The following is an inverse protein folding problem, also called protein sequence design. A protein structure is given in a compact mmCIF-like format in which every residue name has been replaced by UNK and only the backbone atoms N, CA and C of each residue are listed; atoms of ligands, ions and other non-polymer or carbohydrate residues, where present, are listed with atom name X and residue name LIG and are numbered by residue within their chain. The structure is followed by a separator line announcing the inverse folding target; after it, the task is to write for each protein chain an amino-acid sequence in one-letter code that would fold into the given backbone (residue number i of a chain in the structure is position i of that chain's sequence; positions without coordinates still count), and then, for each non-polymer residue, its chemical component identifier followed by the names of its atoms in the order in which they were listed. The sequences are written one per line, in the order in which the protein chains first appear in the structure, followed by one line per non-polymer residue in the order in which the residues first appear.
data_IF_168600125019
#
_entry.id   IF_168600125019
#
_cell.length_a   1.000
_cell.length_b   1.000
_cell.length_c   1.000
_cell.angle_alpha   90.00
_cell.angle_beta   90.00
_cell.angle_gamma   90.00
#
_symmetry.space_group_name_H-M   'P 1'
#
loop_
_entity.id
_entity.type
_entity.pdbx_description
1 polymer ?
#
# COMPACT_ATOMS: atom_id res chain seq x y z
N UNK A 1 50.97 27.04 17.39
CA UNK A 1 50.30 25.15 17.08
C UNK A 1 49.18 25.28 18.03
N UNK A 2 49.20 25.86 19.34
CA UNK A 2 47.73 25.76 20.25
C UNK A 2 46.83 26.32 19.70
N UNK A 3 46.67 27.32 19.28
CA UNK A 3 45.46 28.13 18.59
C UNK A 3 45.13 27.76 17.43
N UNK A 4 45.88 26.95 16.51
CA UNK A 4 45.44 26.19 15.44
C UNK A 4 44.65 24.88 15.66
N UNK A 5 45.19 24.14 16.98
CA UNK A 5 44.72 22.94 17.36
C UNK A 5 42.99 22.91 17.98
N UNK A 6 43.07 24.01 18.29
CA UNK A 6 41.52 24.78 19.07
C UNK A 6 40.57 24.86 17.93
N UNK A 7 41.35 25.98 16.79
CA UNK A 7 40.35 26.28 15.96
C UNK A 7 39.82 25.23 15.06
N UNK A 8 40.77 24.13 14.90
CA UNK A 8 40.33 22.21 14.30
C UNK A 8 39.61 21.89 15.25
N UNK A 9 39.58 21.33 16.46
CA UNK A 9 38.32 20.96 17.42
C UNK A 9 36.96 21.56 17.45
N UNK A 10 37.29 22.78 17.85
CA UNK A 10 35.83 23.89 17.46
C UNK A 10 35.22 23.52 15.87
N UNK A 11 35.58 22.89 14.81
CA UNK A 11 35.03 23.10 13.92
C UNK A 11 34.69 21.23 13.68
N UNK A 12 35.48 20.59 14.18
CA UNK A 12 34.89 19.31 14.30
C UNK A 12 33.53 18.97 15.07
N UNK A 13 33.89 19.83 16.44
CA UNK A 13 32.58 19.88 17.06
C UNK A 13 31.10 20.32 16.44
N UNK A 14 31.33 21.33 16.03
CA UNK A 14 30.38 22.04 15.06
C UNK A 14 30.00 21.18 13.86
N UNK A 15 30.84 20.77 13.51
CA UNK A 15 30.65 19.79 12.17
C UNK A 15 29.75 18.29 12.35
N UNK A 16 30.44 18.16 13.67
CA UNK A 16 29.94 16.91 14.50
C UNK A 16 28.27 17.17 14.95
N UNK A 17 28.27 18.18 15.77
CA UNK A 17 26.83 18.62 16.07
C UNK A 17 25.76 18.98 15.18
N UNK A 18 26.06 19.66 13.92
CA UNK A 18 25.37 20.04 12.22
C UNK A 18 24.79 18.50 11.84
N UNK A 19 25.52 17.52 11.80
CA UNK A 19 25.85 16.31 11.50
C UNK A 19 24.40 15.58 12.28
N UNK A 20 24.52 15.75 13.38
CA UNK A 20 24.08 14.94 14.37
C UNK A 20 22.48 15.86 14.49
N UNK A 21 22.11 16.89 14.30
CA UNK A 21 21.51 17.54 14.23
C UNK A 21 20.59 17.52 12.83
N UNK A 22 20.74 17.51 12.19
CA UNK A 22 20.21 16.61 10.78
C UNK A 22 20.10 15.59 10.33
N UNK A 23 20.73 14.41 11.15
CA UNK A 23 20.30 12.82 10.78
C UNK A 23 18.90 12.88 12.18
N UNK A 24 19.28 13.20 13.31
CA UNK A 24 17.77 13.55 14.10
C UNK A 24 16.49 14.26 13.34
N UNK A 25 16.70 15.38 12.57
CA UNK A 25 15.79 15.97 11.72
C UNK A 25 14.97 15.10 10.69
N UNK A 26 16.39 14.81 9.81
CA UNK A 26 15.43 13.94 8.69
C UNK A 26 14.61 12.45 9.32
N UNK A 27 15.02 11.90 10.39
CA UNK A 27 14.69 10.99 10.60
C UNK A 27 13.06 11.42 11.99
N UNK A 28 13.11 12.43 12.05
CA UNK A 28 11.38 12.93 12.63
C UNK A 28 10.78 13.25 11.45
N UNK A 29 11.23 13.53 10.26
CA UNK A 29 10.70 13.87 9.14
C UNK A 29 9.24 12.54 8.70
N UNK A 30 10.84 11.37 8.81
CA UNK A 30 9.95 10.11 8.22
C UNK A 30 8.70 9.52 9.24
N UNK A 31 8.91 10.01 10.70
CA UNK A 31 8.29 9.60 11.54
C UNK A 31 7.03 10.41 11.61
N UNK A 32 6.70 11.64 11.23
CA UNK A 32 5.97 12.30 11.21
C UNK A 32 4.35 11.64 10.27
N UNK A 33 3.32 11.74 10.62
CA UNK A 33 1.96 11.04 10.29
C UNK A 33 1.79 11.45 9.38
N UNK A 34 1.46 10.23 8.10
CA UNK A 34 0.69 10.88 6.78
C UNK A 34 -0.63 11.19 7.33
N UNK A 35 -0.87 11.88 6.15
CA UNK A 35 -2.19 12.87 6.54
C UNK A 35 -3.28 12.36 5.26
N UNK A 36 -4.46 12.20 5.78
CA UNK A 36 -5.44 12.01 4.75
C UNK A 36 -7.13 12.74 5.11
N UNK A 37 -7.65 13.36 4.67
CA UNK A 37 -8.82 13.99 4.71
C UNK A 37 -9.80 13.07 4.84
N UNK A 38 -10.68 12.73 6.24
CA UNK A 38 -11.95 12.32 6.08
C UNK A 38 -12.90 11.82 4.93
N UNK A 39 -13.40 13.07 4.35
CA UNK A 39 -13.99 13.00 3.28
C UNK A 39 -13.27 12.59 1.98
N UNK A 40 -11.98 12.33 2.10
CA UNK A 40 -11.32 11.76 0.46
C UNK A 40 -11.08 10.00 1.03
N UNK A 41 -11.94 9.22 2.11
CA UNK A 41 -12.24 8.12 2.13
C UNK A 41 -13.28 7.41 2.00
N UNK A 42 -14.18 8.66 1.55
CA UNK A 42 -15.80 8.55 0.97
C UNK A 42 -15.58 8.68 -0.26
N UNK A 43 -16.45 8.06 -0.78
CA UNK A 43 -16.54 7.56 -2.59
C UNK A 43 -15.84 6.73 -3.43
N UNK A 44 -14.90 5.77 -2.06
CA UNK A 44 -13.64 4.87 -3.45
C UNK A 44 -14.92 3.92 -4.45
N UNK A 45 -14.52 3.42 -5.44
CA UNK A 45 -15.57 2.60 -6.27
C UNK A 45 -14.45 1.73 -6.18
N UNK A 46 -15.64 0.56 -6.53
CA UNK A 46 -15.32 -0.98 -6.77
C UNK A 46 -15.21 -0.78 -8.04
N UNK A 47 -14.20 -1.19 -8.49
CA UNK A 47 -13.35 -1.29 -10.21
C UNK A 47 -13.15 -2.70 -10.54
N UNK A 48 -13.61 -3.19 -11.87
CA UNK A 48 -13.13 -4.13 -12.26
C UNK A 48 -12.50 -4.09 -13.32
N UNK A 49 -11.03 -4.67 -13.41
CA UNK A 49 -10.50 -4.79 -14.56
C UNK A 49 -9.92 -6.13 -15.07
N UNK A 50 -10.47 -6.35 -16.51
CA UNK A 50 -11.49 -7.95 -16.84
C UNK A 50 -10.01 -8.06 -17.57
N UNK A 51 -9.41 -6.91 -18.38
CA UNK A 51 -7.78 -7.24 -18.53
C UNK A 51 -6.48 -7.31 -17.69
N UNK A 52 -5.68 -8.56 -18.55
CA UNK A 52 -4.53 -8.58 -17.43
C UNK A 52 -3.77 -7.12 -17.29
N UNK A 53 -4.23 -6.47 -16.42
CA UNK A 53 -3.57 -5.19 -15.86
C UNK A 53 -1.54 -5.22 -15.23
N UNK A 54 -0.90 -4.51 -15.17
CA UNK A 54 0.60 -4.38 -14.81
C UNK A 54 0.09 -4.64 -13.22
N UNK A 55 -0.80 -4.07 -12.46
CA UNK A 55 -1.03 -4.04 -11.39
C UNK A 55 -1.52 -5.72 -10.76
N UNK A 56 -2.13 -6.36 -11.89
CA UNK A 56 -2.56 -7.59 -11.28
C UNK A 56 -3.75 -7.86 -10.61
N UNK A 57 -4.70 -6.51 -10.25
CA UNK A 57 -6.10 -6.37 -9.71
C UNK A 57 -7.01 -7.34 -10.41
N UNK A 58 -8.00 -7.68 -10.18
CA UNK A 58 -9.35 -8.28 -11.16
C UNK A 58 -10.45 -7.36 -10.18
N UNK A 59 -10.55 -7.26 -9.18
CA UNK A 59 -11.54 -6.37 -8.33
C UNK A 59 -10.39 -5.66 -7.56
N UNK A 60 -10.93 -4.57 -7.20
CA UNK A 60 -10.67 -3.37 -6.32
C UNK A 60 -10.90 -2.79 -6.10
N UNK A 61 -10.77 -1.66 -4.54
CA UNK A 61 -11.51 -0.68 -4.18
C UNK A 61 -10.49 0.64 -4.84
N UNK A 62 -11.09 1.07 -5.16
CA UNK A 62 -10.01 2.50 -6.01
C UNK A 62 -10.43 3.66 -5.57
N UNK A 63 -9.74 4.49 -5.00
CA UNK A 63 -9.48 5.90 -4.66
C UNK A 63 -9.74 7.15 -5.68
N UNK A 64 -10.12 8.27 -5.41
CA UNK A 64 -9.83 9.07 -6.61
C UNK A 64 -8.60 9.06 -6.53
N UNK A 65 -8.52 9.93 -7.81
CA UNK A 65 -7.33 9.98 -8.74
C UNK A 65 -6.25 10.96 -7.41
N UNK A 66 -7.08 12.01 -7.09
CA UNK A 66 -6.41 13.24 -6.14
C UNK A 66 -5.78 12.42 -4.76
N UNK A 67 -6.83 12.01 -4.15
CA UNK A 67 -6.67 10.73 -2.80
C UNK A 67 -4.88 10.26 -3.42
N UNK A 68 -4.92 9.55 -4.36
CA UNK A 68 -3.90 8.79 -4.78
C UNK A 68 -2.49 9.44 -4.94
N UNK A 69 -2.76 10.42 -5.65
CA UNK A 69 -1.52 11.53 -6.04
C UNK A 69 -1.57 12.45 -4.80
N UNK A 70 -2.23 12.79 -4.07
CA UNK A 70 -1.44 13.21 -3.04
C UNK A 70 -1.05 12.21 -1.59
N UNK A 71 -1.07 11.18 -1.51
CA UNK A 71 -0.31 9.97 -0.47
C UNK A 71 1.09 9.81 -1.14
N UNK A 72 0.90 9.96 -2.84
CA UNK A 72 2.12 9.63 -3.63
C UNK A 72 3.26 11.22 -3.26
N UNK A 73 2.75 11.95 -3.67
CA UNK A 73 3.17 12.99 -3.01
C UNK A 73 4.13 13.36 -1.65
N UNK A 74 3.49 12.46 -0.96
CA UNK A 74 3.60 12.50 0.34
C UNK A 74 4.54 12.10 1.14
N UNK A 75 4.49 10.52 -0.03
CA UNK A 75 5.90 9.63 0.11
C UNK A 75 6.88 10.05 -0.28
N UNK A 76 6.55 10.66 -1.82
CA UNK A 76 8.14 10.79 -2.73
C UNK A 76 8.66 12.66 -1.85
N UNK A 77 7.87 13.42 -0.97
CA UNK A 77 8.60 14.70 -0.65
C UNK A 77 9.20 14.18 0.60
N UNK A 78 9.04 13.04 1.62
CA UNK A 78 9.40 12.43 2.31
C UNK A 78 10.84 11.53 2.01
N UNK A 79 10.80 10.69 1.18
CA UNK A 79 11.84 9.84 1.10
C UNK A 79 13.01 10.68 -0.12
N UNK A 80 12.47 11.28 -1.03
CA UNK A 80 13.49 12.03 -1.97
C UNK A 80 13.67 10.78 -3.20
N UNK A 81 12.92 9.48 -2.92
CA UNK A 81 13.39 8.63 -3.64
C UNK A 81 13.02 8.19 -5.37
N UNK A 82 13.51 7.68 -6.19
CA UNK A 82 12.58 7.64 -7.40
C UNK A 82 11.70 6.37 -7.83
N UNK A 83 10.29 6.62 -7.39
CA UNK A 83 9.45 6.35 -7.44
C UNK A 83 8.54 6.34 -8.32
N UNK A 84 7.56 5.30 -8.49
CA UNK A 84 6.52 5.21 -9.58
C UNK A 84 4.90 4.98 -8.49
N UNK A 85 4.07 5.87 -9.14
CA UNK A 85 2.63 5.15 -8.60
C UNK A 85 2.25 4.19 -9.47
N UNK A 86 1.33 3.71 -8.78
CA UNK A 86 0.26 2.72 -9.79
C UNK A 86 -0.69 3.36 -10.38
N UNK A 87 -1.62 2.70 -11.45
CA UNK A 87 -2.42 3.40 -12.55
C UNK A 87 -3.28 2.65 -12.83
N UNK A 88 -4.68 2.27 -12.66
CA UNK A 88 -5.14 2.58 -11.16
C UNK A 88 -4.46 2.29 -9.82
N UNK A 89 -4.14 3.17 -8.67
CA UNK A 89 -4.21 2.86 -7.42
C UNK A 89 -5.36 1.86 -7.07
N UNK A 90 -5.08 0.58 -5.87
CA UNK A 90 -6.75 -0.12 -5.96
C UNK A 90 -5.83 -0.79 -4.53
N UNK A 91 -7.33 -0.79 -3.37
CA UNK A 91 -6.96 -2.12 -2.41
C UNK A 91 -7.79 -3.31 -3.24
N UNK A 92 -6.48 -4.20 -3.34
CA UNK A 92 -7.09 -5.56 -4.01
C UNK A 92 -8.13 -6.54 -3.26
N UNK A 93 -9.06 -6.56 -3.69
CA UNK A 93 -9.80 -7.81 -3.20
C UNK A 93 -9.70 -8.93 -4.01
N UNK A 94 -9.61 -8.83 -5.05
CA UNK A 94 -9.22 -10.40 -5.99
C UNK A 94 -8.20 -10.02 -7.09
N UNK A 95 -7.53 -11.04 -7.16
CA UNK A 95 -5.91 -10.70 -7.72
C UNK A 95 -6.75 -11.12 -9.17
N UNK A 96 -6.01 -11.14 -10.22
CA UNK A 96 -6.15 -11.29 -11.70
C UNK A 96 -6.02 -13.22 -11.31
N UNK A 97 -4.66 -13.53 -10.86
CA UNK A 97 -4.30 -14.97 -10.79
C UNK A 97 -5.18 -15.53 -9.64
N UNK A 98 -5.43 -15.34 -8.95
CA UNK A 98 -7.08 -16.03 -8.41
C UNK A 98 -8.17 -16.17 -9.24
N UNK A 99 -8.66 -15.05 -9.75
CA UNK A 99 -10.02 -15.13 -10.82
C UNK A 99 -9.46 -16.00 -11.46
N UNK A 100 -8.39 -16.22 -12.54
CA UNK A 100 -8.10 -17.39 -13.50
C UNK A 100 -8.51 -18.66 -12.97
N UNK A 101 -7.74 -18.84 -12.09
CA UNK A 101 -7.72 -20.22 -11.03
C UNK A 101 -9.35 -20.50 -11.22
N UNK A 102 -9.92 -19.87 -10.71
CA UNK A 102 -11.44 -19.80 -10.23
C UNK A 102 -12.51 -20.02 -11.85
N UNK A 103 -11.80 -19.50 -12.90
CA UNK A 103 -12.69 -19.03 -14.18
C UNK A 103 -12.73 -20.77 -14.70
N UNK A 104 -12.57 -21.50 -14.08
CA UNK A 104 -12.92 -23.58 -14.49
C UNK A 104 -14.45 -23.23 -13.68
N UNK A 105 -14.95 -22.98 -12.66
CA UNK A 105 -16.48 -22.20 -12.57
C UNK A 105 -17.25 -21.62 -13.33
N UNK A 106 -18.21 -20.76 -12.74
CA UNK A 106 -19.49 -19.95 -13.38
C UNK A 106 -18.99 -18.81 -13.13
N UNK A 107 -17.91 -18.24 -12.27
CA UNK A 107 -17.83 -17.12 -12.09
C UNK A 107 -17.65 -15.96 -12.81
N UNK A 108 -18.49 -15.10 -13.08
CA UNK A 108 -18.33 -13.98 -13.79
C UNK A 108 -17.66 -12.51 -13.53
N UNK A 109 -16.87 -11.87 -14.03
CA UNK A 109 -16.51 -10.21 -13.53
C UNK A 109 -17.30 -9.79 -12.83
N UNK A 110 -18.95 -9.92 -13.81
CA UNK A 110 -19.87 -9.07 -13.50
C UNK A 110 -20.48 -9.84 -11.87
N UNK A 111 -20.92 -10.66 -12.08
CA UNK A 111 -21.14 -11.57 -10.56
C UNK A 111 -19.86 -11.97 -9.77
N UNK A 112 -18.91 -11.10 -9.70
CA UNK A 112 -17.82 -10.71 -8.67
C UNK A 112 -18.53 -9.13 -8.05
N UNK A 113 -18.46 -8.11 -9.20
CA UNK A 113 -18.21 -6.77 -9.08
C UNK A 113 -20.06 -6.86 -8.37
N UNK A 114 -21.09 -7.73 -8.62
CA UNK A 114 -22.27 -7.58 -8.16
C UNK A 114 -22.10 -8.19 -6.52
N UNK A 115 -21.24 -9.46 -6.40
CA UNK A 115 -21.05 -9.67 -4.95
C UNK A 115 -20.23 -8.49 -4.03
N UNK A 116 -19.55 -8.05 -4.82
CA UNK A 116 -18.58 -7.04 -3.66
C UNK A 116 -19.48 -5.87 -3.36
N UNK A 117 -20.34 -5.11 -4.30
CA UNK A 117 -21.40 -4.36 -4.33
C UNK A 117 -22.78 -4.74 -3.07
N UNK A 118 -23.04 -6.15 -2.98
CA UNK A 118 -24.10 -6.92 -2.10
C UNK A 118 -23.51 -6.78 -0.71
N UNK A 119 -22.18 -7.06 -0.82
CA UNK A 119 -21.44 -7.22 0.58
C UNK A 119 -21.45 -5.57 1.02
N UNK A 120 -21.37 -4.80 0.30
CA UNK A 120 -21.04 -3.37 0.80
C UNK A 120 -20.32 -2.59 1.04
N UNK A 121 -19.35 -3.39 0.52
CA UNK A 121 -17.64 -2.73 0.15
C UNK A 121 -17.48 -1.71 -0.29
N UNK A 122 -17.97 -0.95 -0.99
CA UNK A 122 -18.12 0.88 -0.79
C UNK A 122 -18.48 1.42 -0.35
N UNK A 123 -19.11 1.06 0.40
CA UNK A 123 -20.04 1.83 1.78
C UNK A 123 -19.15 1.63 2.78
N UNK A 124 -18.71 0.36 3.53
CA UNK A 124 -18.54 0.52 4.69
C UNK A 124 -17.35 0.64 5.30
N UNK A 125 -17.22 1.09 6.71
CA UNK A 125 -16.34 1.90 7.05
C UNK A 125 -14.98 0.81 7.17
N UNK A 126 -13.58 1.54 6.06
CA UNK A 126 -12.52 1.66 6.37
C UNK A 126 -11.77 2.16 7.29
N UNK A 127 -10.77 2.18 8.14
CA UNK A 127 -9.64 3.37 8.70
C UNK A 127 -8.12 3.05 8.38
N UNK A 128 -7.66 3.92 7.63
CA UNK A 128 -6.14 4.03 7.63
C UNK A 128 -5.37 3.63 8.80
N UNK A 129 -4.44 2.75 9.05
CA UNK A 129 -3.40 3.03 10.17
C UNK A 129 -2.02 3.32 10.36
N UNK A 130 -1.65 2.81 8.97
CA UNK A 130 -0.42 3.55 9.27
C UNK A 130 0.09 3.45 7.73
N UNK A 131 1.16 4.42 7.25
CA UNK A 131 1.58 4.08 6.21
C UNK A 131 2.91 2.69 6.29
N UNK A 132 2.99 2.44 5.40
CA UNK A 132 3.78 1.09 5.84
C UNK A 132 5.41 1.24 4.45
N UNK A 133 6.35 0.53 4.58
CA UNK A 133 7.32 0.11 3.53
C UNK A 133 7.75 -1.49 3.62
N UNK A 134 7.55 -1.94 2.46
CA UNK A 134 8.37 -3.32 2.36
C UNK A 134 9.69 -3.10 1.81
N UNK A 135 10.96 -4.02 1.82
CA UNK A 135 12.06 -3.74 1.19
C UNK A 135 12.69 -5.32 0.70
N UNK A 136 12.75 -5.73 -0.07
CA UNK A 136 13.52 -6.68 -0.86
C UNK A 136 14.93 -6.45 -1.19
N UNK A 137 16.03 -7.03 -0.64
CA UNK A 137 17.15 -6.82 -1.29
C UNK A 137 17.44 -8.31 -1.95
N UNK A 138 18.15 -7.95 -3.35
CA UNK A 138 18.49 -9.27 -3.85
C UNK A 138 19.96 -8.77 -4.26
N UNK A 139 20.73 -9.57 -4.81
CA UNK A 139 22.50 -9.37 -5.29
C UNK A 139 22.48 -8.16 -6.47
N UNK A 140 22.19 -6.83 -6.04
CA UNK A 140 23.15 -5.83 -6.64
C UNK A 140 21.50 -5.36 -6.87
N UNK A 141 20.44 -5.40 -5.91
CA UNK A 141 19.32 -4.88 -6.78
C UNK A 141 18.50 -4.70 -5.21
N UNK A 142 18.44 -3.26 -4.97
CA UNK A 142 16.85 -3.26 -3.78
C UNK A 142 15.86 -2.72 -4.42
N UNK A 143 14.57 -3.36 -3.88
CA UNK A 143 13.29 -2.64 -4.51
C UNK A 143 12.85 -2.63 -2.90
N UNK A 144 11.65 -1.62 -3.19
CA UNK A 144 10.63 -1.58 -2.27
C UNK A 144 9.42 -1.00 -2.64
N UNK A 145 8.28 -0.77 -1.62
CA UNK A 145 7.30 -0.58 -2.05
C UNK A 145 6.61 0.51 -1.07
N UNK A 146 5.81 1.16 -1.01
CA UNK A 146 4.96 2.23 0.13
C UNK A 146 3.29 1.69 -0.23
N UNK A 147 2.98 1.69 0.87
CA UNK A 147 1.88 1.16 1.02
C UNK A 147 1.19 1.40 2.33
N UNK A 148 -0.57 2.08 1.97
CA UNK A 148 -1.16 2.52 3.18
C UNK A 148 -1.73 1.40 3.69
N UNK A 149 -1.87 1.14 5.08
CA UNK A 149 -2.10 -0.48 5.98
C UNK A 149 -3.72 0.47 6.74
N UNK A 150 -4.86 -1.18 5.91
CA UNK A 150 -6.37 -0.50 6.56
C UNK A 150 -6.27 -1.39 7.50
N UNK A 151 -7.90 -0.88 8.58
CA UNK A 151 -8.49 -2.28 9.21
C UNK A 151 -9.97 -1.89 8.58
N UNK A 152 -10.00 -2.77 8.47
CA UNK A 152 -11.52 -3.36 7.48
C UNK A 152 -12.22 -4.97 7.22
N UNK A 153 -12.88 -4.85 8.22
CA UNK A 153 -14.09 -5.82 8.60
C UNK A 153 -14.29 -6.84 7.37
N UNK A 154 -15.00 -5.70 7.02
CA UNK A 154 -15.80 -5.97 5.42
C UNK A 154 -14.78 -6.62 4.49
N UNK A 155 -13.77 -6.45 4.36
CA UNK A 155 -12.92 -7.05 3.39
C UNK A 155 -12.72 -8.47 3.58
N UNK A 156 -12.68 -9.06 4.95
CA UNK A 156 -11.97 -10.04 5.22
C UNK A 156 -13.57 -11.51 4.85
N UNK A 157 -14.80 -10.71 5.63
CA UNK A 157 -15.93 -11.40 5.13
C UNK A 157 -16.25 -11.46 3.96
N UNK A 158 -16.00 -10.76 2.95
CA UNK A 158 -16.01 -10.42 1.23
C UNK A 158 -14.92 -11.57 0.75
N UNK A 159 -13.59 -11.80 1.52
CA UNK A 159 -12.99 -12.58 0.85
C UNK A 159 -13.50 -14.01 1.31
N UNK A 160 -13.86 -14.03 1.90
CA UNK A 160 -14.61 -15.23 2.97
C UNK A 160 -15.37 -15.98 2.16
N UNK A 161 -16.54 -15.14 1.70
CA UNK A 161 -17.65 -15.25 0.79
C UNK A 161 -17.10 -15.85 -0.50
N UNK A 162 -16.29 -14.80 -0.89
CA UNK A 162 -15.83 -15.21 -2.38
C UNK A 162 -15.35 -17.05 -2.18
N UNK A 163 -14.12 -17.21 -1.68
CA UNK A 163 -13.66 -18.19 -1.30
C UNK A 163 -14.75 -19.79 -1.56
N UNK A 164 -15.88 -19.48 -0.64
CA UNK A 164 -17.07 -20.67 -0.50
C UNK A 164 -17.97 -20.10 -2.02
N UNK A 165 -17.96 -19.13 -2.48
CA UNK A 165 -18.42 -18.91 -4.30
C UNK A 165 -17.93 -19.96 -4.61
N UNK A 166 -16.18 -19.65 -4.85
CA UNK A 166 -15.38 -20.46 -5.98
C UNK A 166 -16.11 -22.08 -5.95
N UNK A 167 -15.37 -22.11 -4.12
CA UNK A 167 -15.27 -23.88 -4.17
C UNK A 167 -16.91 -24.24 -4.45
N UNK A 168 -18.15 -24.00 -4.30
CA UNK A 168 -19.49 -24.35 -4.39
C UNK A 168 -19.54 -24.57 -5.80
N UNK A 169 -18.68 -23.62 -6.81
CA UNK A 169 -18.65 -23.55 -8.33
C UNK A 169 -17.74 -24.57 -8.75
N UNK A 170 -17.31 -25.49 -7.86
CA UNK A 170 -15.88 -26.60 -8.30
C UNK A 170 -14.77 -25.94 -8.61
N UNK A 171 -14.35 -24.53 -8.19
CA UNK A 171 -13.14 -23.76 -8.42
C UNK A 171 -12.01 -24.20 -7.42
N UNK A 172 -10.65 -24.24 -7.57
CA UNK A 172 -9.88 -24.69 -6.50
C UNK A 172 -9.86 -23.53 -5.23
N UNK A 173 -10.77 -22.47 -4.83
CA UNK A 173 -11.05 -21.42 -4.03
C UNK A 173 -9.99 -20.14 -4.67
N UNK A 174 -10.23 -19.16 -3.88
CA UNK A 174 -8.86 -18.47 -3.29
C UNK A 174 -8.43 -18.42 -1.71
N UNK A 175 -7.62 -18.39 -1.46
CA UNK A 175 -6.89 -17.97 0.13
C UNK A 175 -7.09 -17.03 0.58
N UNK A 176 -8.88 -17.13 1.44
CA UNK A 176 -8.87 -16.04 1.65
C UNK A 176 -8.18 -14.79 3.22
N UNK A 177 -7.01 -15.49 3.47
CA UNK A 177 -5.72 -14.70 4.01
C UNK A 177 -4.70 -14.95 3.31
N UNK A 178 -4.72 -14.63 1.77
CA UNK A 178 -3.56 -14.21 1.26
C UNK A 178 -3.33 -12.38 0.64
N UNK A 179 -4.71 -12.37 1.02
CA UNK A 179 -4.36 -10.50 0.83
C UNK A 179 -4.82 -9.89 2.03
N UNK A 180 -3.56 -8.82 2.01
CA UNK A 180 -4.37 -7.51 3.54
C UNK A 180 -5.23 -6.60 2.78
N UNK A 181 -5.65 -5.81 3.60
CA UNK A 181 -6.57 -4.63 3.03
C UNK A 181 -5.07 -3.15 2.68
N UNK A 182 -4.76 -3.75 1.61
CA UNK A 182 -3.67 -2.40 1.46
C UNK A 182 -3.77 -1.55 0.06
N UNK A 183 -3.64 -0.12 0.43
CA UNK A 183 -3.39 0.67 -0.77
C UNK A 183 -1.81 0.49 -1.02
N UNK A 184 -1.55 0.08 -2.09
CA UNK A 184 0.26 0.52 -2.78
C UNK A 184 0.03 1.76 -3.59
N UNK A 185 0.92 2.82 -2.58
CA UNK A 185 0.91 4.27 -2.90
C UNK A 185 2.18 4.55 -4.10
N UNK A 186 3.23 3.76 -3.49
CA UNK A 186 4.43 4.05 -4.88
C UNK A 186 5.48 2.70 -4.46
N UNK A 187 6.28 2.66 -5.20
CA UNK A 187 7.37 1.59 -5.60
C UNK A 187 8.40 2.16 -6.66
N UNK A 188 9.93 1.22 -5.99
CA UNK A 188 10.59 1.69 -6.82
C UNK A 188 10.63 1.36 -7.80
N UNK A 189 10.15 0.27 -8.62
CA UNK A 189 9.65 -0.41 -10.05
C UNK A 189 8.09 -0.26 -10.64
N UNK A 190 8.05 0.29 -11.43
CA UNK A 190 6.52 0.10 -12.26
C UNK A 190 6.00 -1.40 -12.37
N UNK A 191 6.28 -2.32 -11.82
CA UNK A 191 5.69 -3.86 -11.94
C UNK A 191 4.98 -3.78 -10.90
N UNK A 192 4.30 -3.71 -10.08
CA UNK A 192 3.69 -3.56 -9.28
C UNK A 192 2.40 -4.69 -9.13
N UNK A 193 2.55 -5.64 -10.12
CA UNK A 193 2.07 -6.99 -9.67
C UNK A 193 3.54 -8.07 -9.29
N UNK A 194 4.63 -7.45 -9.48
CA UNK A 194 5.65 -8.05 -8.28
C UNK A 194 5.30 -8.37 -6.61
N UNK A 195 4.91 -6.93 -6.22
CA UNK A 195 4.26 -6.63 -4.98
C UNK A 195 3.16 -7.54 -4.50
N UNK A 196 2.39 -8.32 -5.67
CA UNK A 196 0.87 -9.02 -5.01
C UNK A 196 1.38 -10.47 -5.07
N UNK A 197 0.63 -11.12 -4.00
CA UNK A 197 -0.15 -10.67 -3.07
C UNK A 197 0.74 -9.76 -2.06
N UNK A 198 0.74 -8.85 -1.20
CA UNK A 198 1.03 -8.00 -0.54
C UNK A 198 0.32 -8.44 0.93
N UNK A 199 0.74 -8.81 1.72
CA UNK A 199 0.35 -9.13 3.01
C UNK A 199 0.91 -8.62 4.22
N UNK A 200 0.53 -7.76 4.96
CA UNK A 200 1.02 -7.44 5.85
C UNK A 200 0.65 -7.87 7.31
N UNK A 201 2.50 -8.51 7.54
CA UNK A 201 2.23 -9.67 8.10
C UNK A 201 2.40 -8.83 9.55
N UNK A 202 3.10 -7.87 9.55
CA UNK A 202 3.42 -7.40 11.14
C UNK A 202 3.09 -6.15 11.10
N UNK A 203 2.91 -5.47 12.78
CA UNK A 203 3.33 -4.05 12.88
C UNK A 203 4.50 -3.01 12.47
N UNK A 204 5.59 -4.24 12.55
CA UNK A 204 7.15 -3.71 11.91
C UNK A 204 7.25 -3.42 10.42
N UNK A 205 6.38 -3.02 9.62
CA UNK A 205 5.73 -2.47 8.40
C UNK A 205 5.64 -1.20 8.56
N UNK A 206 4.99 -0.94 9.28
CA UNK A 206 4.67 0.82 10.07
C UNK A 206 5.87 1.45 9.81
N UNK A 207 6.02 2.35 9.08
CA UNK A 207 7.00 3.83 9.34
C UNK A 207 6.16 4.74 9.68
N UNK A 208 4.63 5.41 9.97
CA UNK A 208 4.57 6.09 10.66
C UNK A 208 2.68 6.21 10.63
N UNK A 209 2.44 6.72 11.97
CA UNK A 209 0.59 6.59 11.85
C UNK A 209 0.08 7.36 10.71
N UNK A 210 -1.31 7.24 10.30
CA UNK A 210 -2.25 7.43 9.83
C UNK A 210 -2.90 8.99 10.24
N UNK A 211 -2.85 10.46 9.69
CA UNK A 211 -3.72 10.60 10.63
C UNK A 211 -5.10 11.30 9.48
N UNK A 212 -6.34 11.11 10.09
CA UNK A 212 -7.40 11.24 9.28
C UNK A 212 -7.99 12.72 10.41
N UNK A 213 -7.87 13.64 9.24
CA UNK A 213 -8.42 15.16 9.30
C UNK A 213 -10.02 15.26 8.77
#
# INVERSE_FOLDING_TARGET
MKRALIKIIAAVVVLGGLGVLFVRSARSVRSEPYEIARTRLAGWTLAIDPSPNPSGVMLGLQPDKETAAMLFSQVFSRTGESLSGPVPAAIPLVLQSEFDRARAGTLSPDALLASGRAAGLGSSAFEPRCMAQRRISEPGITRQVYFVRFEWPAFNAFRQQVAQQMRASGGSGLDPAALSPVLIVAASDAAFSHWLPLRAEAEDDCLAPMAVK
#
